data_IF_353323065970
#
_entry.id   IF_353323065970
#
_cell.length_a   1.000
_cell.length_b   1.000
_cell.length_c   1.000
_cell.angle_alpha   90.00
_cell.angle_beta   90.00
_cell.angle_gamma   90.00
#
_symmetry.space_group_name_H-M   'P 1'
#
loop_
_entity.id
_entity.type
_entity.pdbx_description
1 polymer ?
#
# COMPACT_ATOMS: atom_id res chain seq x y z
N UNK A 1 -21.73 4.82 12.62
CA UNK A 1 -20.52 4.40 12.91
C UNK A 1 -19.90 4.42 11.13
N UNK A 2 -18.88 5.23 11.21
CA UNK A 2 -18.15 4.98 9.55
C UNK A 2 -17.67 3.99 9.34
N UNK A 3 -17.96 3.60 8.49
CA UNK A 3 -17.31 2.22 8.13
C UNK A 3 -15.63 1.95 7.36
N UNK A 4 -15.06 2.42 7.91
CA UNK A 4 -13.63 2.77 7.14
C UNK A 4 -13.56 1.73 6.32
N UNK A 5 -13.02 2.30 5.33
CA UNK A 5 -12.90 1.58 3.57
C UNK A 5 -11.83 0.53 3.64
N UNK A 6 -11.71 -0.58 3.34
CA UNK A 6 -10.92 -1.79 3.67
C UNK A 6 -9.21 -1.11 3.37
N UNK A 7 -8.92 -0.45 2.37
CA UNK A 7 -7.80 -0.01 2.53
C UNK A 7 -7.18 1.12 3.22
N UNK A 8 -7.88 1.86 3.31
CA UNK A 8 -7.55 2.66 5.32
C UNK A 8 -7.00 2.23 6.36
N UNK A 9 -7.89 0.80 6.58
CA UNK A 9 -7.85 0.03 7.62
C UNK A 9 -6.61 -0.81 7.68
N UNK A 10 -6.23 -1.25 6.53
CA UNK A 10 -4.47 -1.72 6.27
C UNK A 10 -3.71 -0.76 6.11
N UNK A 11 -4.00 0.20 5.79
CA UNK A 11 -2.69 1.40 5.95
C UNK A 11 -2.69 2.37 7.48
N UNK A 12 -3.80 1.95 8.19
CA UNK A 12 -3.36 2.35 9.40
C UNK A 12 -3.11 1.45 10.26
N UNK A 13 -2.95 0.11 10.35
CA UNK A 13 -2.34 -1.03 10.87
C UNK A 13 -1.04 -1.30 10.10
N UNK A 14 -0.40 -0.74 9.33
CA UNK A 14 1.11 -0.87 8.96
C UNK A 14 1.42 0.66 9.62
N UNK A 15 1.20 1.33 9.88
CA UNK A 15 1.31 2.31 10.81
C UNK A 15 1.36 2.47 12.23
N UNK A 16 0.24 1.50 12.77
CA UNK A 16 0.29 0.78 13.87
C UNK A 16 1.46 -0.08 14.08
N UNK A 17 1.70 -0.25 12.93
CA UNK A 17 2.76 -1.78 14.06
C UNK A 17 4.39 -1.40 13.73
N UNK A 18 4.58 -0.02 12.67
CA UNK A 18 5.26 0.85 12.84
C UNK A 18 5.94 1.59 14.61
N UNK A 19 4.90 1.71 14.41
CA UNK A 19 4.69 2.82 15.76
C UNK A 19 4.80 1.75 17.17
N UNK A 20 4.94 0.40 16.88
CA UNK A 20 4.86 -0.30 17.99
C UNK A 20 3.56 -0.49 18.81
N UNK A 21 2.33 -0.45 18.28
CA UNK A 21 1.22 -0.44 18.81
C UNK A 21 0.54 -1.92 18.73
N UNK A 22 2.10 -3.18 18.14
CA UNK A 22 1.52 -4.90 17.93
C UNK A 22 2.55 -5.11 18.39
N UNK A 23 1.84 -6.17 19.37
CA UNK A 23 3.03 -7.13 20.01
C UNK A 23 3.54 -7.37 18.57
N UNK A 24 4.58 -7.34 17.98
CA UNK A 24 5.54 -8.14 16.50
C UNK A 24 6.94 -8.25 17.01
N UNK A 25 7.38 -8.78 16.65
CA UNK A 25 9.02 -8.78 16.54
C UNK A 25 9.86 -8.04 16.79
N UNK A 26 10.63 -6.91 16.84
CA UNK A 26 11.32 -5.59 16.25
C UNK A 26 11.57 -5.96 15.13
N UNK A 27 12.70 -7.54 14.49
CA UNK A 27 12.63 -7.48 13.24
C UNK A 27 12.19 -7.97 12.13
N UNK A 28 10.68 -8.11 12.17
CA UNK A 28 9.56 -8.30 11.74
C UNK A 28 8.47 -7.24 11.40
N UNK A 29 8.89 -6.04 12.29
CA UNK A 29 7.87 -4.94 11.90
C UNK A 29 8.17 -4.25 10.38
N UNK A 30 8.95 -4.08 10.21
CA UNK A 30 9.01 -3.66 8.92
C UNK A 30 8.14 -4.18 7.86
N UNK A 31 8.43 -5.76 7.83
CA UNK A 31 8.12 -6.62 6.64
C UNK A 31 6.20 -6.36 7.12
N UNK A 32 6.13 -7.09 8.39
CA UNK A 32 4.89 -6.88 8.63
C UNK A 32 3.88 -5.39 8.20
N UNK A 33 4.58 -4.39 8.50
CA UNK A 33 3.75 -2.76 7.99
C UNK A 33 3.85 -2.89 6.66
N UNK A 34 4.99 -3.38 5.49
CA UNK A 34 4.64 -3.76 4.67
C UNK A 34 3.76 -4.51 3.88
N UNK A 35 3.53 -5.64 4.03
CA UNK A 35 2.66 -6.50 3.96
C UNK A 35 0.69 -5.86 3.89
N UNK A 36 1.15 -5.37 5.04
CA UNK A 36 -0.62 -4.28 5.35
C UNK A 36 -0.58 -3.51 4.09
N UNK A 37 0.33 -2.10 4.07
CA UNK A 37 0.97 -1.09 3.42
C UNK A 37 0.72 -1.61 2.02
N UNK A 38 1.10 -2.86 1.28
CA UNK A 38 0.97 -3.70 -0.07
C UNK A 38 -0.65 -4.00 -0.03
N UNK A 39 -1.35 -4.77 0.91
CA UNK A 39 -2.80 -4.99 0.93
C UNK A 39 -3.92 -3.63 0.75
N UNK A 40 -3.17 -2.45 1.57
CA UNK A 40 -3.91 -1.16 1.32
C UNK A 40 -3.93 -0.47 -0.06
N UNK A 41 -3.26 -0.56 -0.61
CA UNK A 41 -2.40 -0.09 -2.46
C UNK A 41 -3.28 -1.20 -3.31
N UNK A 42 -3.02 -2.36 -3.22
CA UNK A 42 -4.07 -3.37 -3.95
C UNK A 42 -5.73 -3.00 -3.98
N UNK A 43 -5.88 -3.07 -2.68
CA UNK A 43 -7.31 -3.04 -2.73
C UNK A 43 -7.69 -1.37 -3.36
N UNK A 44 -7.40 -0.68 -2.82
CA UNK A 44 -7.27 1.19 -3.27
C UNK A 44 -7.30 0.93 -5.45
N UNK A 45 -6.19 0.69 -5.71
CA UNK A 45 -6.00 0.01 -7.11
C UNK A 45 -7.35 -0.31 -7.53
N UNK A 46 -7.78 -1.54 -6.87
CA UNK A 46 -8.82 -2.29 -7.17
C UNK A 46 -10.16 -1.15 -7.33
N UNK A 47 -10.60 -0.57 -6.43
CA UNK A 47 -11.34 0.42 -6.36
C UNK A 47 -11.50 1.73 -7.47
N UNK A 48 -10.17 2.41 -7.62
CA UNK A 48 -10.39 3.25 -8.83
C UNK A 48 -10.47 2.49 -9.67
N UNK A 49 -9.76 1.50 -10.56
CA UNK A 49 -9.90 0.64 -11.54
C UNK A 49 -11.62 0.43 -12.04
N UNK A 50 -12.01 -0.05 -10.61
CA UNK A 50 -13.35 -0.52 -10.84
C UNK A 50 -14.52 0.52 -11.17
N UNK A 51 -14.25 1.77 -10.23
CA UNK A 51 -14.63 3.10 -10.84
C UNK A 51 -14.89 3.60 -11.89
N UNK A 52 -13.76 3.66 -12.62
CA UNK A 52 -14.03 3.96 -13.96
C UNK A 52 -14.23 2.39 -15.25
N UNK A 53 -15.22 2.02 -14.78
CA UNK A 53 -15.72 0.89 -15.29
C UNK A 53 -14.30 -0.19 -16.44
N UNK A 54 -13.49 -0.50 -15.78
CA UNK A 54 -12.05 -1.36 -15.91
C UNK A 54 -12.72 -2.82 -15.15
N UNK A 55 -12.78 -3.58 -16.00
CA UNK A 55 -13.13 -5.58 -15.65
C UNK A 55 -11.48 -5.96 -14.97
N UNK A 56 -10.88 -5.27 -13.96
CA UNK A 56 -9.67 -5.77 -13.79
C UNK A 56 -9.50 -6.69 -12.46
N UNK A 57 -10.45 -7.13 -12.02
CA UNK A 57 -10.98 -7.62 -10.91
C UNK A 57 -9.46 -8.96 -11.19
N UNK A 58 -9.85 -9.43 -12.06
CA UNK A 58 -8.65 -10.75 -12.35
C UNK A 58 -7.54 -9.80 -13.27
N UNK A 59 -6.79 -8.97 -13.90
CA UNK A 59 -5.70 -8.45 -13.77
C UNK A 59 -5.03 -8.52 -13.11
N UNK A 60 -3.44 -8.65 -13.47
CA UNK A 60 -2.19 -8.35 -12.43
C UNK A 60 -2.21 -7.24 -11.83
N UNK A 61 -1.36 -6.54 -11.22
CA UNK A 61 -1.28 -5.77 -10.28
C UNK A 61 -0.43 -4.68 -11.15
N UNK A 62 0.54 -5.19 -11.95
CA UNK A 62 1.16 -4.71 -13.18
C UNK A 62 0.56 -3.84 -13.87
N UNK A 63 -0.94 -4.79 -14.33
CA UNK A 63 -1.79 -3.85 -15.41
C UNK A 63 -2.21 -2.95 -14.83
N UNK A 64 -3.02 -3.18 -13.76
CA UNK A 64 -3.54 -2.51 -12.64
C UNK A 64 -2.89 -1.08 -12.18
N UNK A 65 -1.84 -0.88 -12.69
CA UNK A 65 -0.81 -0.19 -12.33
C UNK A 65 -0.45 1.20 -13.73
N UNK A 66 -0.65 0.08 -14.89
CA UNK A 66 -1.00 0.80 -16.23
C UNK A 66 -2.30 1.61 -15.95
N UNK A 67 -3.48 0.56 -15.85
CA UNK A 67 -4.64 1.40 -15.97
C UNK A 67 -4.49 2.34 -15.03
N UNK A 68 -4.28 2.48 -13.80
CA UNK A 68 -4.51 3.56 -12.32
C UNK A 68 -3.66 4.88 -13.12
N UNK A 69 -2.62 4.60 -13.51
CA UNK A 69 -1.69 5.95 -14.38
C UNK A 69 -2.97 6.54 -15.49
N UNK A 70 -3.07 6.02 -16.23
CA UNK A 70 -4.28 6.87 -17.35
C UNK A 70 -5.53 7.29 -16.65
N UNK A 71 -5.88 6.51 -15.69
CA UNK A 71 -7.58 6.76 -15.18
C UNK A 71 -7.41 7.99 -13.99
N UNK A 72 -6.21 7.87 -13.06
CA UNK A 72 -5.84 8.88 -11.81
C UNK A 72 -4.60 9.61 -11.85
N UNK A 73 -3.95 9.49 -13.78
CA UNK A 73 -2.97 11.08 -13.80
C UNK A 73 -1.44 10.10 -13.24
N UNK A 74 -0.50 10.75 -13.98
CA UNK A 74 0.81 10.67 -13.96
C UNK A 74 1.43 10.22 -12.07
N UNK A 75 1.27 11.60 -11.93
CA UNK A 75 1.51 11.18 -9.99
C UNK A 75 1.02 10.29 -9.74
N UNK A 76 -0.43 9.82 -9.76
CA UNK A 76 -0.66 8.76 -9.12
C UNK A 76 -0.26 7.34 -9.21
N UNK A 77 0.24 7.07 -10.38
CA UNK A 77 0.52 6.38 -11.09
C UNK A 77 2.22 6.13 -10.83
N UNK A 78 2.96 6.81 -10.36
CA UNK A 78 4.33 6.92 -10.31
C UNK A 78 4.41 6.75 -8.94
N UNK A 79 3.71 7.37 -7.81
CA UNK A 79 3.10 7.11 -6.44
C UNK A 79 3.18 5.81 -6.00
N UNK A 80 2.17 4.87 -6.76
CA UNK A 80 1.56 3.54 -6.67
C UNK A 80 2.54 2.64 -7.43
N UNK A 81 3.28 2.66 -8.49
CA UNK A 81 4.81 2.45 -9.05
C UNK A 81 5.75 2.13 -8.33
N UNK A 82 6.26 3.33 -7.35
CA UNK A 82 7.06 3.30 -6.23
C UNK A 82 7.09 2.37 -5.35
N UNK A 83 5.77 3.03 -4.71
CA UNK A 83 4.96 1.93 -3.65
C UNK A 83 4.86 0.10 -3.83
N UNK A 84 4.01 0.01 -4.73
CA UNK A 84 4.20 -0.97 -5.20
C UNK A 84 5.77 -1.97 -5.46
N UNK A 85 6.46 -1.36 -6.16
CA UNK A 85 7.65 -2.04 -6.55
C UNK A 85 8.60 -2.16 -4.87
N UNK A 86 8.25 -0.99 -4.32
CA UNK A 86 9.10 -1.25 -2.68
C UNK A 86 8.70 -2.24 -2.09
N UNK A 87 7.43 -2.11 -1.55
CA UNK A 87 6.62 -3.15 -0.55
C UNK A 87 6.80 -4.61 -0.95
N UNK A 88 6.61 -5.04 -2.64
CA UNK A 88 6.59 -6.14 -2.55
C UNK A 88 7.94 -6.95 -2.22
N UNK A 89 9.10 -6.12 -2.87
CA UNK A 89 10.54 -6.47 -2.30
C UNK A 89 10.38 -6.34 -0.56
N UNK A 90 10.16 -5.36 -0.10
CA UNK A 90 10.19 -5.44 1.14
C UNK A 90 9.50 -6.38 2.08
N UNK A 91 8.55 -7.21 1.01
CA UNK A 91 7.79 -8.71 1.94
C UNK A 91 8.84 -9.51 1.63
N UNK A 92 9.94 -9.78 0.88
CA UNK A 92 10.35 -10.91 0.20
C UNK A 92 11.59 -11.42 1.29
N UNK A 93 12.06 -12.70 1.65
CA UNK A 93 13.06 -13.05 2.57
C UNK A 93 13.93 -13.74 1.72
N UNK A 94 15.03 -12.97 1.63
CA UNK A 94 16.56 -12.99 0.65
C UNK A 94 17.66 -13.11 1.28
N UNK A 95 18.02 -14.70 1.30
CA UNK A 95 18.97 -15.15 2.53
C UNK A 95 20.42 -13.61 2.65
N UNK A 96 20.61 -13.38 1.62
CA UNK A 96 21.79 -12.01 1.58
C UNK A 96 21.11 -10.45 0.92
N UNK A 97 19.58 -10.35 1.19
CA UNK A 97 19.49 -8.51 1.60
C UNK A 97 18.91 -8.33 3.03
N UNK A 98 19.09 -7.00 2.86
CA UNK A 98 19.26 -6.70 4.49
C UNK A 98 17.89 -6.46 4.41
N UNK A 99 17.55 -6.35 5.56
CA UNK A 99 16.27 -6.30 5.94
C UNK A 99 15.47 -4.78 5.64
N UNK A 100 14.66 -4.59 5.19
CA UNK A 100 14.26 -3.05 4.73
C UNK A 100 14.12 -2.47 6.63
N UNK A 101 14.42 -1.19 6.18
CA UNK A 101 14.53 -0.36 7.63
C UNK A 101 12.83 0.06 7.85
N UNK A 102 12.90 0.34 8.60
CA UNK A 102 11.24 1.28 9.57
C UNK A 102 10.90 2.35 8.18
N UNK A 103 12.28 3.13 8.58
CA UNK A 103 11.74 4.19 7.04
C UNK A 103 11.57 3.96 6.19
N UNK A 104 12.64 3.41 5.17
CA UNK A 104 12.20 2.91 3.97
C UNK A 104 10.80 2.24 3.91
N UNK A 105 10.04 1.61 4.64
CA UNK A 105 8.91 1.06 4.63
C UNK A 105 7.67 2.72 5.12
N UNK A 106 8.60 3.14 5.62
CA UNK A 106 7.28 4.42 6.23
C UNK A 106 7.15 5.18 4.87
N UNK A 107 8.47 5.58 4.40
CA UNK A 107 8.15 6.15 3.03
C UNK A 107 7.23 5.65 1.93
N UNK A 108 7.52 4.55 1.84
CA UNK A 108 6.44 3.79 0.78
C UNK A 108 4.75 3.56 1.42
N UNK A 109 4.49 3.58 2.88
CA UNK A 109 3.38 3.67 3.30
C UNK A 109 2.98 5.16 2.84
N UNK A 110 3.97 6.45 3.10
CA UNK A 110 3.47 7.75 2.50
C UNK A 110 2.87 7.96 1.06
N UNK A 111 3.46 7.40 0.28
CA UNK A 111 3.11 7.51 -0.92
C UNK A 111 2.00 6.38 -1.43
N UNK A 112 1.78 5.38 -0.31
CA UNK A 112 0.43 4.70 -0.20
C UNK A 112 -1.14 5.70 0.03
N UNK A 113 -0.84 6.51 1.52
CA UNK A 113 -1.38 7.26 2.03
C UNK A 113 -1.83 8.46 0.67
N UNK A 114 -1.26 9.00 0.11
CA UNK A 114 -0.95 10.26 -1.10
C UNK A 114 -2.68 9.34 -1.98
N UNK A 115 -2.35 8.12 -2.25
CA UNK A 115 -3.63 7.52 -3.23
C UNK A 115 -4.72 7.31 -2.71
N UNK A 116 -5.11 7.56 -1.36
CA UNK A 116 -6.41 7.62 -0.55
C UNK A 116 -7.36 8.68 -0.53
N UNK A 117 -8.57 8.70 -0.51
CA UNK A 117 -8.92 9.89 0.15
C UNK A 117 -8.35 10.66 0.70
N UNK A 118 -8.80 11.62 1.30
CA UNK A 118 -8.41 12.49 2.00
C UNK A 118 -9.52 12.22 3.12
N UNK A 119 -9.36 11.92 4.43
CA UNK A 119 -10.13 11.14 5.53
C UNK A 119 -11.16 12.42 5.65
N UNK A 120 -12.45 11.78 5.26
CA UNK A 120 -13.70 12.24 5.36
C UNK A 120 -13.86 12.93 6.84
N UNK A 121 -13.15 14.09 7.37
CA UNK A 121 -13.74 14.48 8.55
C UNK A 121 -15.24 14.60 8.66
N UNK A 122 -15.87 14.30 9.93
CA UNK A 122 -17.37 14.04 9.85
C UNK A 122 -18.16 15.72 9.81
#
# INVERSE_FOLDING_TARGET
MSSTTPPARFLEQARAALRGKHAIPARQVPRAAALLARQALEARGVEICCAHGAELRAATMRSRLVVLRKVAGDKAGDLAGVAWSGLSRSCHHHAYELSPTSGEVGYLIDNVAQLLPAAQDP
#
